data_IF_732124831548
#
_entry.id   IF_732124831548
#
_cell.length_a   1.000
_cell.length_b   1.000
_cell.length_c   1.000
_cell.angle_alpha   90.00
_cell.angle_beta   90.00
_cell.angle_gamma   90.00
#
_symmetry.space_group_name_H-M   'P 1'
#
loop_
_entity.id
_entity.type
_entity.pdbx_description
1 polymer ?
#
# COMPACT_ATOMS: atom_id res chain seq x y z
N UNK A 1 -21.18 0.62 17.63
CA UNK A 1 -21.19 -0.55 17.05
C UNK A 1 -19.69 -0.69 16.27
N UNK A 2 -18.06 -0.78 16.41
CA UNK A 2 -16.74 -0.87 15.34
C UNK A 2 -16.99 -1.33 14.20
N UNK A 3 -16.24 -1.08 13.32
CA UNK A 3 -16.18 -1.65 12.23
C UNK A 3 -14.56 -2.32 12.37
N UNK A 4 -14.67 -3.69 12.06
CA UNK A 4 -13.28 -4.18 12.07
C UNK A 4 -12.74 -4.43 10.79
N UNK A 5 -11.54 -3.43 10.35
CA UNK A 5 -11.14 -3.93 9.37
C UNK A 5 -9.93 -5.09 8.92
N UNK A 6 -9.74 -6.30 8.65
CA UNK A 6 -8.81 -7.17 8.59
C UNK A 6 -7.48 -6.39 7.42
N UNK A 7 -6.36 -6.39 7.64
CA UNK A 7 -5.10 -5.98 7.09
C UNK A 7 -5.23 -7.40 5.69
N UNK A 8 -5.48 -8.42 6.08
CA UNK A 8 -4.80 -9.83 5.13
C UNK A 8 -5.81 -9.76 4.27
N UNK A 9 -6.89 -8.72 4.00
CA UNK A 9 -7.23 -8.88 2.47
C UNK A 9 -7.80 -7.84 1.82
N UNK A 10 -7.68 -7.66 0.53
CA UNK A 10 -7.07 -7.04 -0.60
C UNK A 10 -8.33 -5.84 0.11
N UNK A 11 -9.30 -6.54 0.50
CA UNK A 11 -10.30 -5.07 0.74
C UNK A 11 -9.66 -4.09 1.89
N UNK A 12 -9.67 -4.88 2.89
CA UNK A 12 -8.77 -4.38 4.14
C UNK A 12 -7.58 -3.68 3.99
N UNK A 13 -6.70 -4.01 3.06
CA UNK A 13 -5.49 -3.40 2.52
C UNK A 13 -5.58 -1.98 1.74
N UNK A 14 -6.63 -2.35 1.19
CA UNK A 14 -6.93 -1.33 0.00
C UNK A 14 -7.65 0.20 1.26
N UNK A 15 -8.55 -0.59 2.60
CA UNK A 15 -8.90 0.85 2.94
C UNK A 15 -7.65 1.25 3.97
N UNK A 16 -6.89 0.31 4.20
CA UNK A 16 -5.58 1.05 5.12
C UNK A 16 -4.49 2.07 4.21
N UNK A 17 -4.14 1.28 3.26
CA UNK A 17 -2.87 1.52 2.21
C UNK A 17 -2.97 2.50 0.84
N UNK A 18 -4.42 2.27 0.08
CA UNK A 18 -5.24 2.61 -0.71
C UNK A 18 -5.62 4.26 -1.04
N UNK A 19 -5.12 5.07 -0.28
CA UNK A 19 -4.68 6.24 -0.71
C UNK A 19 -3.52 7.24 -0.75
N UNK A 20 -3.15 8.23 -1.00
CA UNK A 20 -2.14 8.92 -1.38
C UNK A 20 -2.05 9.35 0.31
N UNK A 21 -3.30 9.45 1.10
CA UNK A 21 -2.33 9.67 2.61
C UNK A 21 -1.73 8.72 3.31
N UNK A 22 -2.15 7.46 2.51
CA UNK A 22 -1.47 6.21 3.42
C UNK A 22 -0.18 5.71 2.42
N UNK A 23 0.44 6.93 1.99
CA UNK A 23 1.80 6.33 0.87
C UNK A 23 2.90 6.61 2.13
N UNK A 24 3.07 7.16 2.50
CA UNK A 24 3.79 6.77 3.58
C UNK A 24 4.25 5.91 4.14
N UNK A 25 3.12 5.39 4.85
CA UNK A 25 2.76 4.22 5.62
C UNK A 25 3.24 3.12 4.88
N UNK A 26 2.70 3.30 3.53
CA UNK A 26 2.50 1.83 3.02
C UNK A 26 4.25 1.76 2.16
N UNK A 27 5.00 2.67 2.02
CA UNK A 27 6.25 3.18 1.69
C UNK A 27 7.13 2.34 2.97
N UNK A 28 6.64 2.40 4.14
CA UNK A 28 7.47 2.18 5.46
C UNK A 28 7.06 0.87 5.25
N UNK A 29 5.83 0.19 5.47
CA UNK A 29 5.78 -1.23 5.59
C UNK A 29 6.03 -2.12 4.79
N UNK A 30 6.23 -1.80 3.37
CA UNK A 30 7.31 -2.37 1.86
C UNK A 30 8.76 -2.65 2.59
N UNK A 31 9.23 -1.43 2.60
CA UNK A 31 10.77 -1.46 3.08
C UNK A 31 11.05 -2.21 4.63
N UNK A 32 10.36 -2.47 5.49
CA UNK A 32 10.34 -3.25 6.39
C UNK A 32 10.06 -4.50 6.05
N UNK A 33 9.51 -4.67 4.65
CA UNK A 33 9.16 -6.65 4.69
C UNK A 33 10.61 -6.80 3.35
N UNK A 34 11.11 -5.65 3.06
CA UNK A 34 12.11 -5.54 1.63
C UNK A 34 13.68 -5.70 2.51
N UNK A 35 13.60 -5.69 4.10
CA UNK A 35 14.68 -5.12 4.25
C UNK A 35 16.12 -5.98 3.75
N UNK A 36 16.96 -5.22 3.52
CA UNK A 36 18.30 -5.86 2.87
C UNK A 36 18.21 -6.00 1.38
N UNK A 37 16.98 -6.58 0.78
CA UNK A 37 16.54 -6.28 -0.49
C UNK A 37 16.85 -5.25 -1.36
N UNK A 38 15.87 -4.66 -1.08
CA UNK A 38 15.40 -3.04 -1.54
C UNK A 38 14.96 -1.93 -0.47
N UNK A 39 15.00 -0.98 -1.02
CA UNK A 39 14.66 0.34 -0.19
C UNK A 39 13.60 1.12 -1.22
N UNK A 40 12.28 1.22 -0.97
CA UNK A 40 11.19 2.27 -1.78
C UNK A 40 11.70 3.30 -1.00
N UNK A 41 12.16 4.63 -2.37
CA UNK A 41 11.59 5.86 -1.80
C UNK A 41 10.84 6.61 -2.32
N UNK A 42 10.13 5.99 -3.13
CA UNK A 42 8.38 6.49 -3.46
C UNK A 42 7.63 5.28 -4.66
N UNK A 43 6.64 5.97 -4.38
CA UNK A 43 5.69 4.50 -5.11
C UNK A 43 4.80 5.40 -5.51
N UNK A 44 3.97 4.83 -6.23
CA UNK A 44 2.74 5.76 -7.23
C UNK A 44 1.38 4.57 -7.40
N UNK A 45 0.59 5.02 -7.44
CA UNK A 45 -1.07 3.94 -7.54
C UNK A 45 -1.46 3.88 -8.96
N UNK A 46 -1.26 2.73 -9.31
CA UNK A 46 -1.89 2.98 -10.94
C UNK A 46 -3.23 2.27 -10.96
N UNK A 47 -3.82 2.95 -11.54
CA UNK A 47 -5.19 2.93 -12.04
C UNK A 47 -5.72 1.81 -12.66
N UNK A 48 -6.66 1.60 -12.64
CA UNK A 48 -7.00 -0.09 -13.42
C UNK A 48 -6.35 0.50 -14.81
N UNK A 49 -6.57 1.86 -15.65
CA UNK A 49 -6.89 2.06 -16.78
C UNK A 49 -5.22 1.97 -17.52
N UNK A 50 -4.41 2.69 -16.29
CA UNK A 50 -3.22 2.90 -16.62
C UNK A 50 -2.19 1.71 -16.56
N UNK A 51 -2.44 0.79 -17.61
CA UNK A 51 -1.67 -0.44 -18.29
C UNK A 51 -0.91 0.72 -19.18
N UNK A 52 0.60 1.19 -18.82
CA UNK A 52 1.58 1.71 -20.10
C UNK A 52 1.70 0.67 -21.00
N UNK A 53 1.17 0.84 -22.25
CA UNK A 53 1.85 0.60 -23.59
C UNK A 53 3.21 0.08 -23.71
#
# INVERSE_FOLDING_TARGET
MGKFVNPFTDVGFKVIFGSELSKDLLIAFLNELLLGEHEIEDLSFLDKEDWAD
#
